data_IF_000881864959
#
_entry.id   IF_000881864959
#
_cell.length_a   1.000
_cell.length_b   1.000
_cell.length_c   1.000
_cell.angle_alpha   90.00
_cell.angle_beta   90.00
_cell.angle_gamma   90.00
#
_symmetry.space_group_name_H-M   'P 1'
#
loop_
_entity.id
_entity.type
_entity.pdbx_description
1 polymer ?
#
# COMPACT_ATOMS: atom_id res chain seq x y z
N UNK A 1 -13.17 -11.79 -30.55
CA UNK A 1 -14.70 -11.50 -29.43
C UNK A 1 -14.18 -11.72 -27.92
N UNK A 2 -13.42 -12.87 -27.59
CA UNK A 2 -13.16 -13.51 -26.35
C UNK A 2 -12.64 -12.98 -25.59
N UNK A 3 -11.51 -11.58 -25.86
CA UNK A 3 -11.41 -10.27 -24.97
C UNK A 3 -12.02 -9.21 -24.32
N UNK A 4 -13.21 -9.20 -24.42
CA UNK A 4 -14.03 -8.16 -24.10
C UNK A 4 -14.49 -8.51 -22.81
N UNK A 5 -15.02 -9.95 -22.49
CA UNK A 5 -15.34 -10.26 -21.10
C UNK A 5 -14.11 -10.05 -20.53
N UNK A 6 -13.18 -10.19 -20.67
CA UNK A 6 -11.68 -10.33 -19.78
C UNK A 6 -11.20 -9.18 -19.35
N UNK A 7 -11.56 -8.00 -19.80
CA UNK A 7 -10.85 -6.32 -20.37
C UNK A 7 -12.21 -6.10 -18.82
N UNK A 8 -13.46 -6.18 -19.13
CA UNK A 8 -14.35 -6.05 -18.35
C UNK A 8 -14.66 -6.63 -16.98
N UNK A 9 -14.28 -7.48 -17.05
CA UNK A 9 -13.73 -8.44 -15.68
C UNK A 9 -12.12 -7.55 -14.63
N UNK A 10 -11.69 -7.31 -15.34
CA UNK A 10 -10.44 -6.64 -15.06
C UNK A 10 -10.58 -5.40 -14.67
N UNK A 11 -11.33 -4.77 -15.15
CA UNK A 11 -12.24 -3.09 -14.81
C UNK A 11 -13.08 -3.21 -13.88
N UNK A 12 -13.73 -3.83 -13.82
CA UNK A 12 -15.40 -4.26 -12.61
C UNK A 12 -14.73 -4.83 -11.55
N UNK A 13 -13.23 -5.91 -11.38
CA UNK A 13 -12.58 -6.00 -10.23
C UNK A 13 -11.53 -5.24 -9.64
N UNK A 14 -11.13 -4.18 -10.55
CA UNK A 14 -10.39 -2.93 -10.16
C UNK A 14 -11.05 -1.44 -9.72
N UNK A 15 -12.60 -1.72 -10.29
CA UNK A 15 -13.22 -0.62 -9.57
C UNK A 15 -13.73 -0.98 -7.59
N UNK A 16 -14.37 -2.34 -8.25
CA UNK A 16 -14.93 -2.97 -6.97
C UNK A 16 -13.42 -3.11 -5.72
N UNK A 17 -12.09 -3.17 -6.12
CA UNK A 17 -11.63 -2.70 -4.99
C UNK A 17 -10.99 -1.37 -4.61
N UNK A 18 -11.28 -0.16 -5.78
CA UNK A 18 -10.86 1.08 -5.08
C UNK A 18 -11.95 1.40 -4.68
N UNK A 19 -13.36 0.89 -4.55
CA UNK A 19 -14.61 1.37 -3.91
C UNK A 19 -14.06 0.75 -2.64
N UNK A 20 -13.57 -0.18 -2.32
CA UNK A 20 -13.40 -1.10 -0.87
C UNK A 20 -12.47 0.01 -0.54
N UNK A 21 -11.20 0.16 -0.97
CA UNK A 21 -10.46 1.15 -0.66
C UNK A 21 -11.11 2.48 -0.11
N UNK A 22 -12.07 3.10 -1.06
CA UNK A 22 -12.46 4.67 -0.40
C UNK A 22 -13.36 4.26 0.80
N UNK A 23 -14.11 3.52 0.78
CA UNK A 23 -14.91 3.16 1.76
C UNK A 23 -14.75 2.81 3.80
N UNK A 24 -13.35 2.44 3.33
CA UNK A 24 -12.46 2.14 4.63
C UNK A 24 -11.87 3.15 4.89
N UNK A 25 -10.68 3.97 3.73
CA UNK A 25 -10.76 5.32 4.33
C UNK A 25 -11.81 6.43 4.62
N UNK A 26 -12.75 6.32 4.40
CA UNK A 26 -14.02 7.26 4.46
C UNK A 26 -14.48 6.86 5.91
N UNK A 27 -14.74 5.79 5.77
CA UNK A 27 -14.98 5.50 7.23
C UNK A 27 -13.92 5.95 8.87
N UNK A 28 -12.77 5.95 8.22
CA UNK A 28 -11.85 6.61 9.33
C UNK A 28 -12.14 7.56 9.78
N UNK A 29 -12.39 8.89 9.14
CA UNK A 29 -12.94 10.04 9.40
C UNK A 29 -14.25 10.05 10.61
N UNK A 30 -15.43 9.74 10.10
CA UNK A 30 -16.59 9.52 11.06
C UNK A 30 -16.20 8.40 12.27
N UNK A 31 -15.33 7.53 12.53
CA UNK A 31 -15.11 6.61 13.80
C UNK A 31 -14.57 7.28 14.99
N UNK A 32 -14.74 7.05 15.53
CA UNK A 32 -14.23 7.46 17.00
C UNK A 32 -13.52 6.57 17.23
N UNK A 33 -13.61 5.24 17.30
CA UNK A 33 -12.83 4.45 17.64
C UNK A 33 -11.74 4.22 17.52
N UNK A 34 -10.71 3.78 18.63
CA UNK A 34 -9.15 3.38 18.39
C UNK A 34 -8.98 2.51 17.12
N UNK A 35 -8.09 2.85 16.09
CA UNK A 35 -7.25 2.10 15.10
C UNK A 35 -6.01 1.52 16.13
N UNK A 36 -5.80 0.20 15.71
CA UNK A 36 -4.68 -0.23 16.18
C UNK A 36 -4.25 -1.09 15.29
N UNK A 37 -2.89 -0.87 14.71
CA UNK A 37 -2.09 -1.41 13.54
C UNK A 37 -1.24 -2.94 14.41
N UNK A 38 -1.93 -3.96 13.39
CA UNK A 38 -1.57 -5.35 13.51
C UNK A 38 -0.81 -5.84 12.58
N UNK A 39 -0.01 -6.63 12.41
CA UNK A 39 0.65 -7.35 11.60
C UNK A 39 -0.82 -8.17 10.26
N UNK A 40 -1.41 -8.63 11.00
CA UNK A 40 -2.62 -9.08 10.38
C UNK A 40 -3.45 -8.19 9.55
N UNK A 41 -3.91 -7.15 10.17
CA UNK A 41 -4.02 -5.98 9.15
C UNK A 41 -3.17 -5.17 8.41
N UNK A 42 -1.90 -5.70 8.52
CA UNK A 42 -1.10 -4.86 6.99
C UNK A 42 -1.10 -5.89 6.49
N UNK A 43 -0.28 -7.28 6.84
CA UNK A 43 -0.85 -8.07 5.39
C UNK A 43 -1.98 -7.82 4.82
N UNK A 44 -3.54 -7.63 5.20
CA UNK A 44 -4.27 -7.89 4.69
C UNK A 44 -4.51 -6.33 3.50
N UNK A 45 -3.83 -5.01 4.20
CA UNK A 45 -3.59 -4.35 3.19
C UNK A 45 -2.84 -4.39 2.23
N UNK A 46 -2.31 -4.70 2.71
CA UNK A 46 -0.76 -5.01 1.46
C UNK A 46 -1.35 -5.89 0.13
N UNK A 47 -1.79 -7.18 0.86
CA UNK A 47 -2.37 -7.87 -0.55
C UNK A 47 -3.50 -7.02 -1.13
N UNK A 48 -4.21 -6.36 -0.43
CA UNK A 48 -5.35 -5.27 -1.31
C UNK A 48 -4.66 -4.34 -2.14
N UNK A 49 -3.61 -3.82 -1.88
CA UNK A 49 -2.96 -2.61 -2.31
C UNK A 49 -2.22 -3.09 -3.72
N UNK A 50 -1.67 -4.60 -3.55
CA UNK A 50 -0.53 -5.43 -4.36
C UNK A 50 -1.40 -5.45 -5.78
N UNK A 51 -3.28 -5.86 -5.60
CA UNK A 51 -3.98 -6.47 -5.97
C UNK A 51 -4.06 -4.95 -7.44
N UNK A 52 -4.58 -4.50 -6.25
CA UNK A 52 -5.16 -2.83 -6.74
C UNK A 52 -4.86 -2.19 -7.53
N UNK A 53 -3.50 -1.63 -6.80
CA UNK A 53 -2.61 -0.90 -7.90
C UNK A 53 -1.32 -1.53 -8.52
N UNK A 54 -0.58 -2.45 -7.86
CA UNK A 54 0.40 -3.19 -8.36
C UNK A 54 0.42 -4.35 -9.27
N UNK A 55 -1.20 -4.74 -9.60
CA UNK A 55 -1.31 -5.77 -10.54
C UNK A 55 -0.78 -7.77 -10.18
N UNK A 56 -0.73 -7.68 -8.97
CA UNK A 56 -0.05 -8.69 -8.11
C UNK A 56 1.18 -9.07 -8.41
N UNK A 57 1.96 -7.63 -9.26
CA UNK A 57 3.64 -8.06 -9.70
C UNK A 57 4.41 -7.73 -7.96
N UNK A 58 4.20 -7.06 -7.11
CA UNK A 58 5.23 -6.91 -6.24
C UNK A 58 5.36 -8.46 -5.36
N UNK A 59 6.64 -8.97 -5.07
CA UNK A 59 6.80 -10.43 -4.33
C UNK A 59 6.24 -9.98 -3.12
N UNK A 60 6.12 -11.38 -2.09
CA UNK A 60 6.06 -10.40 -0.72
C UNK A 60 6.88 -10.12 -0.20
N UNK A 61 7.36 -9.28 0.74
CA UNK A 61 8.46 -9.22 1.67
C UNK A 61 8.54 -10.34 2.43
N UNK A 62 9.40 -10.27 2.83
CA UNK A 62 10.04 -10.77 4.18
C UNK A 62 9.07 -10.93 5.28
N UNK A 63 9.16 -9.98 5.87
CA UNK A 63 8.38 -9.79 6.65
C UNK A 63 7.74 -8.12 6.84
N UNK A 64 6.34 -8.04 7.48
CA UNK A 64 5.85 -6.67 7.42
C UNK A 64 5.77 -6.58 9.30
N UNK A 65 6.69 -5.64 10.06
CA UNK A 65 6.98 -5.62 11.38
C UNK A 65 6.12 -4.11 11.88
N UNK A 66 5.30 -4.61 12.65
CA UNK A 66 4.49 -3.64 13.44
C UNK A 66 5.42 -3.41 15.24
N UNK A 67 5.99 -2.03 14.81
CA UNK A 67 6.73 -1.17 16.10
C UNK A 67 6.85 0.38 16.07
N UNK A 68 7.25 0.62 17.33
CA UNK A 68 7.41 2.44 17.16
C UNK A 68 8.44 2.56 16.66
N UNK A 69 8.39 3.55 15.85
CA UNK A 69 9.45 4.49 15.23
C UNK A 69 9.71 5.83 15.52
N UNK A 70 10.77 6.45 15.61
CA UNK A 70 11.17 7.41 16.11
C UNK A 70 11.21 8.39 14.20
N UNK A 71 10.70 9.70 13.97
CA UNK A 71 10.78 10.18 13.07
C UNK A 71 9.91 9.98 11.58
N UNK A 72 9.34 8.42 11.89
CA UNK A 72 8.45 7.93 10.37
C UNK A 72 7.15 7.23 10.88
N UNK A 73 5.97 7.38 9.89
CA UNK A 73 5.14 6.07 10.04
C UNK A 73 5.62 4.59 9.67
N UNK A 74 6.54 4.84 8.76
CA UNK A 74 6.83 3.62 8.53
C UNK A 74 8.50 3.31 7.69
N UNK A 75 9.10 2.58 7.58
CA UNK A 75 10.44 1.88 6.89
C UNK A 75 10.43 0.96 5.98
N UNK A 76 10.84 1.14 4.57
CA UNK A 76 11.64 0.03 3.61
C UNK A 76 12.61 -0.48 3.91
N UNK A 77 13.03 -1.65 4.38
CA UNK A 77 14.79 -1.80 4.37
C UNK A 77 14.93 -3.02 3.21
N UNK A 78 15.52 -2.65 2.31
CA UNK A 78 15.81 -3.56 1.54
C UNK A 78 17.14 -4.42 0.92
N UNK A 79 17.37 -5.40 1.44
CA UNK A 79 18.60 -5.98 1.61
C UNK A 79 19.01 -6.31 0.32
N UNK A 80 19.93 -7.15 -0.29
CA UNK A 80 20.83 -7.51 -1.31
C UNK A 80 19.80 -8.21 -2.71
N UNK A 81 18.37 -8.32 -2.43
CA UNK A 81 17.51 -9.31 -3.28
C UNK A 81 16.37 -8.64 -2.65
N UNK A 82 15.35 -8.81 -3.64
CA UNK A 82 13.75 -7.66 -4.00
C UNK A 82 13.20 -8.66 -3.23
N UNK A 83 13.86 -9.66 -2.64
CA UNK A 83 12.33 -10.83 -2.01
C UNK A 83 13.10 -10.98 -0.81
N UNK A 84 13.83 -10.30 0.01
CA UNK A 84 14.35 -9.32 1.16
C UNK A 84 13.95 -8.09 1.78
N UNK A 85 12.44 -7.71 1.26
CA UNK A 85 12.33 -6.88 1.84
C UNK A 85 11.70 -6.56 3.03
N UNK A 86 11.70 -5.90 3.94
CA UNK A 86 11.01 -5.42 5.25
C UNK A 86 10.68 -4.78 5.37
N UNK A 87 8.90 -4.85 5.63
CA UNK A 87 8.35 -3.27 5.68
C UNK A 87 8.07 -3.05 7.32
N UNK A 88 8.20 -1.74 7.20
CA UNK A 88 7.76 -1.47 9.20
C UNK A 88 7.07 -0.25 9.52
N UNK A 89 6.24 -0.94 9.93
CA UNK A 89 5.42 0.34 10.08
C UNK A 89 5.21 0.60 11.76
N UNK A 90 4.54 1.68 11.97
CA UNK A 90 4.62 2.56 13.30
C UNK A 90 3.54 1.63 14.07
N UNK A 91 3.47 1.47 15.21
CA UNK A 91 2.58 0.56 16.20
C UNK A 91 1.98 2.30 17.13
N UNK A 92 2.05 3.35 16.73
CA UNK A 92 1.85 4.92 16.91
C UNK A 92 0.36 4.86 16.15
N UNK A 93 0.77 4.52 14.75
CA UNK A 93 -0.55 4.79 13.96
C UNK A 93 -2.23 4.75 14.64
N UNK A 94 -2.68 5.60 14.80
CA UNK A 94 -4.12 5.55 15.19
C UNK A 94 -5.42 5.28 14.66
N UNK A 95 -4.99 6.04 13.13
CA UNK A 95 -6.14 5.80 12.45
C UNK A 95 -5.59 5.44 11.12
N UNK A 96 -6.79 4.65 10.75
CA UNK A 96 -6.66 3.07 9.95
C UNK A 96 -6.59 4.46 8.41
N UNK A 97 -7.13 5.75 8.12
CA UNK A 97 -6.18 6.46 6.90
C UNK A 97 -4.74 6.44 6.54
N UNK A 98 -4.05 6.69 7.41
CA UNK A 98 -2.91 6.92 7.89
C UNK A 98 -2.35 5.58 7.52
N UNK A 99 -2.96 4.55 8.29
CA UNK A 99 -2.14 3.02 8.39
C UNK A 99 -2.20 2.51 6.74
N UNK A 100 -3.30 2.68 6.06
CA UNK A 100 -2.96 2.32 4.90
C UNK A 100 -2.17 3.11 3.74
N UNK A 101 -2.49 4.74 3.85
CA UNK A 101 -1.23 5.36 3.19
C UNK A 101 0.00 4.61 3.35
N UNK A 102 0.15 4.84 4.44
CA UNK A 102 1.63 4.30 5.01
C UNK A 102 2.23 2.89 4.58
N UNK A 103 1.25 2.13 4.56
CA UNK A 103 1.13 0.67 3.64
C UNK A 103 1.70 0.30 2.53
N UNK A 104 1.03 1.63 1.47
CA UNK A 104 1.01 2.29 0.45
C UNK A 104 1.82 2.85 0.05
N UNK A 105 2.57 3.70 0.81
CA UNK A 105 3.65 4.49 1.04
C UNK A 105 5.51 3.49 0.94
N UNK A 106 5.14 2.54 1.50
CA UNK A 106 6.13 1.35 1.87
C UNK A 106 6.16 0.87 0.93
N UNK A 107 5.43 0.29 0.30
CA UNK A 107 5.18 -0.54 -1.40
C UNK A 107 5.64 0.11 -2.20
N UNK A 108 5.54 1.20 -2.32
CA UNK A 108 6.07 2.22 -3.62
C UNK A 108 7.79 1.98 -3.70
N UNK A 109 8.05 2.08 -2.23
CA UNK A 109 10.00 1.88 -2.15
C UNK A 109 9.89 0.42 -2.39
N UNK A 110 9.40 -0.25 -1.73
CA UNK A 110 9.50 -1.89 -2.35
C UNK A 110 9.59 -2.25 -3.84
N UNK A 111 8.67 -1.31 -4.62
CA UNK A 111 8.54 -1.26 -5.99
C UNK A 111 9.82 -0.43 -6.64
N UNK A 112 10.21 0.20 -5.93
CA UNK A 112 11.27 0.93 -6.27
C UNK A 112 12.97 -0.04 -6.48
N UNK A 113 12.72 -0.11 -5.46
CA UNK A 113 13.56 -1.33 -5.01
C UNK A 113 13.63 -2.69 -6.02
N UNK A 114 12.31 -3.36 -6.55
CA UNK A 114 12.27 -4.39 -6.89
C UNK A 114 12.51 -3.69 -8.52
N UNK A 115 12.38 -2.65 -8.98
CA UNK A 115 12.54 -2.39 -10.42
C UNK A 115 13.84 -1.45 -10.63
N UNK A 116 14.59 -1.91 -9.47
CA UNK A 116 16.06 -1.18 -9.41
C UNK A 116 16.50 0.43 -9.58
N UNK A 117 15.47 0.78 -9.05
CA UNK A 117 15.49 2.46 -8.70
C UNK A 117 15.82 2.79 -7.45
N UNK A 118 15.95 4.04 -7.39
CA UNK A 118 16.83 4.36 -5.84
C UNK A 118 15.01 4.77 -4.91
N UNK A 119 15.75 4.30 -3.41
CA UNK A 119 14.72 4.43 -2.99
C UNK A 119 14.32 6.10 -2.19
N UNK A 120 13.46 6.79 -2.85
CA UNK A 120 13.44 8.23 -2.73
C UNK A 120 12.19 8.34 -3.11
N UNK A 121 12.16 9.61 -2.76
CA UNK A 121 10.82 10.48 -2.74
C UNK A 121 10.82 11.19 -4.11
N UNK A 122 11.47 10.69 -4.95
CA UNK A 122 11.72 11.85 -6.04
C UNK A 122 10.42 11.60 -7.57
N UNK A 123 10.94 11.21 -8.63
CA UNK A 123 10.09 11.56 -9.76
C UNK A 123 9.37 10.26 -9.94
N UNK A 124 9.96 8.78 -9.47
CA UNK A 124 8.96 7.93 -9.44
C UNK A 124 8.19 7.81 -8.52
N UNK A 125 8.49 7.82 -6.59
CA UNK A 125 7.52 8.23 -6.22
C UNK A 125 6.48 9.05 -6.16
N UNK A 126 6.77 10.53 -6.78
CA UNK A 126 5.51 11.21 -7.03
C UNK A 126 4.94 10.89 -7.87
N UNK A 127 4.91 10.05 -8.76
CA UNK A 127 4.11 9.94 -10.32
C UNK A 127 3.45 8.60 -9.31
N UNK A 128 3.89 7.61 -8.20
CA UNK A 128 2.74 6.86 -7.92
C UNK A 128 1.98 7.82 -6.85
N UNK A 129 2.79 8.54 -6.37
CA UNK A 129 1.83 9.72 -5.45
C UNK A 129 0.24 9.99 -6.46
N UNK A 130 0.93 10.39 -7.04
CA UNK A 130 -0.46 11.42 -8.51
C UNK A 130 -1.36 9.76 -8.52
N UNK A 131 -1.08 8.94 -8.75
CA UNK A 131 -1.62 7.79 -9.14
C UNK A 131 -2.71 7.02 -7.88
N UNK A 132 -2.14 7.16 -6.82
CA UNK A 132 -2.80 6.74 -5.97
C UNK A 132 -4.04 7.81 -5.10
N UNK A 133 -3.57 9.14 -5.04
CA UNK A 133 -4.27 10.02 -4.91
C UNK A 133 -5.74 10.12 -6.15
N UNK A 134 -5.41 9.66 -7.39
CA UNK A 134 -6.09 9.72 -8.34
C UNK A 134 -7.38 8.64 -8.39
N UNK A 135 -6.97 7.84 -8.36
CA UNK A 135 -7.58 6.31 -8.47
C UNK A 135 -7.96 5.69 -6.95
N UNK A 136 -7.32 6.06 -5.47
CA UNK A 136 -7.88 5.39 -3.98
C UNK A 136 -8.28 6.72 -3.35
N UNK A 137 -7.75 8.35 -3.59
CA UNK A 137 -7.67 8.93 -2.49
C UNK A 137 -6.87 8.66 -1.01
N UNK A 138 -5.70 8.10 -1.84
CA UNK A 138 -4.24 7.96 -0.75
C UNK A 138 -3.37 8.88 -1.04
N UNK A 139 -3.02 9.68 -0.47
CA UNK A 139 -1.97 10.36 -0.39
C UNK A 139 -1.03 9.84 0.24
N UNK A 140 0.35 9.94 -0.10
CA UNK A 140 1.11 8.93 -0.29
C UNK A 140 2.51 9.84 1.73
#
# INVERSE_FOLDING_TARGET
MPKKPKISRSVAAKKKLKDHLKTHIGKSKKSSYYFTPTEAVAWYWWRVINKAAFKNKLPYPSEIVIRKLRGAWGLCNAKSRADNCVITISSEITNRKLFIATVAHEMVHQWQWYDKRSLDHATSFREWNVYFKRNFGIVL
#
